data_IF_591700885130
#
_entry.id   IF_591700885130
#
_cell.length_a   1.000
_cell.length_b   1.000
_cell.length_c   1.000
_cell.angle_alpha   90.00
_cell.angle_beta   90.00
_cell.angle_gamma   90.00
#
_symmetry.space_group_name_H-M   'P 1'
#
loop_
_entity.id
_entity.type
_entity.pdbx_description
1 polymer ?
#
# COMPACT_ATOMS: atom_id res chain seq x y z
N UNK A 1 2.69 20.46 2.05
CA UNK A 1 3.05 19.12 1.68
C UNK A 1 1.84 19.02 0.37
N UNK A 2 0.47 19.10 0.20
CA UNK A 2 -0.32 19.45 -0.50
C UNK A 2 -0.59 20.12 -1.24
N UNK A 3 0.46 20.21 -2.31
CA UNK A 3 0.04 21.30 -3.27
C UNK A 3 -0.99 20.67 -4.15
N UNK A 4 -1.13 19.47 -4.31
CA UNK A 4 -2.04 19.31 -5.49
C UNK A 4 -3.28 19.15 -5.26
N UNK A 5 -3.90 18.79 -4.08
CA UNK A 5 -4.98 18.32 -3.58
C UNK A 5 -6.54 19.19 -3.45
N UNK A 6 -5.82 20.99 -3.71
CA UNK A 6 -6.52 21.73 -4.33
C UNK A 6 -7.07 21.48 -5.85
N UNK A 7 -6.24 21.18 -6.71
CA UNK A 7 -6.58 20.84 -7.55
C UNK A 7 -7.27 19.47 -8.40
N UNK A 8 -7.56 18.64 -7.69
CA UNK A 8 -8.23 17.61 -7.86
C UNK A 8 -10.03 17.98 -7.78
N UNK A 9 -10.56 17.34 -8.52
CA UNK A 9 -11.98 17.23 -8.51
C UNK A 9 -12.72 16.97 -7.70
N UNK A 10 -13.56 17.20 -6.47
CA UNK A 10 -13.52 16.47 -5.36
C UNK A 10 -15.17 15.62 -5.54
N UNK A 11 -16.01 15.70 -6.73
CA UNK A 11 -16.89 14.80 -6.70
C UNK A 11 -16.04 13.02 -7.41
N UNK A 12 -14.78 13.06 -7.77
CA UNK A 12 -14.69 12.05 -8.53
C UNK A 12 -12.89 11.74 -8.74
N UNK A 13 -12.04 13.05 -8.21
CA UNK A 13 -10.90 12.54 -7.54
C UNK A 13 -10.28 11.33 -7.17
N UNK A 14 -9.17 10.93 -7.91
CA UNK A 14 -8.59 9.84 -7.59
C UNK A 14 -6.91 10.09 -6.69
N UNK A 15 -6.42 9.45 -6.43
CA UNK A 15 -5.10 8.80 -5.92
C UNK A 15 -4.33 7.72 -5.55
N UNK A 16 -3.81 7.44 -6.57
CA UNK A 16 -3.13 6.00 -6.30
C UNK A 16 -2.15 6.30 -5.99
N UNK A 17 -1.73 5.30 -4.83
CA UNK A 17 -0.54 5.25 -4.21
C UNK A 17 0.60 3.87 -4.82
N UNK A 18 1.65 4.30 -5.53
CA UNK A 18 2.31 3.37 -5.51
C UNK A 18 2.99 1.94 -4.58
N UNK A 19 2.37 1.32 -3.73
CA UNK A 19 2.52 0.55 -2.86
C UNK A 19 3.81 -0.88 -3.41
N UNK A 20 3.87 -1.85 -2.40
CA UNK A 20 4.16 -3.05 -2.72
C UNK A 20 3.95 -4.19 -1.70
N UNK A 21 4.00 -5.20 -2.14
CA UNK A 21 3.95 -6.82 -1.61
C UNK A 21 4.70 -6.97 -0.42
N UNK A 22 5.81 -6.06 -0.55
CA UNK A 22 7.04 -5.73 1.04
C UNK A 22 6.08 -5.62 1.83
N UNK A 23 5.04 -4.57 1.61
CA UNK A 23 4.45 -3.73 2.75
C UNK A 23 3.84 -4.40 3.37
N UNK A 24 3.06 -5.75 2.98
CA UNK A 24 2.52 -6.82 3.79
C UNK A 24 3.52 -7.88 4.41
N UNK A 25 4.97 -7.82 3.95
CA UNK A 25 5.66 -8.57 4.21
C UNK A 25 5.90 -7.84 5.75
N UNK A 26 6.55 -6.73 5.26
CA UNK A 26 6.84 -6.09 6.61
C UNK A 26 6.11 -6.57 8.13
N UNK A 27 5.10 -6.41 7.52
CA UNK A 27 3.77 -6.50 8.74
C UNK A 27 3.95 -7.97 9.74
N UNK A 28 3.88 -8.94 8.56
CA UNK A 28 4.00 -10.22 8.68
C UNK A 28 5.39 -10.64 9.29
N UNK A 29 6.52 -10.09 9.72
CA UNK A 29 7.67 -10.08 10.08
C UNK A 29 7.53 -9.60 11.72
N UNK A 30 6.21 -8.54 11.98
CA UNK A 30 6.35 -8.32 13.11
C UNK A 30 5.33 -9.02 14.13
N UNK A 31 6.53 -9.35 15.36
CA UNK A 31 6.48 -10.00 16.29
C UNK A 31 4.95 -9.65 17.27
N UNK A 32 5.27 -8.68 17.63
CA UNK A 32 3.96 -7.96 18.63
C UNK A 32 2.69 -7.66 18.17
N UNK A 33 2.13 -8.19 18.37
CA UNK A 33 0.42 -8.16 17.93
C UNK A 33 -0.01 -6.62 17.70
N UNK A 34 0.02 -5.80 19.25
CA UNK A 34 -0.23 -4.94 19.54
C UNK A 34 0.62 -3.70 18.25
N UNK A 35 1.52 -4.22 17.69
CA UNK A 35 2.44 -2.98 16.91
C UNK A 35 2.11 -3.59 15.45
N UNK A 36 2.11 -4.69 15.06
CA UNK A 36 1.34 -5.36 13.72
C UNK A 36 -0.15 -4.82 13.58
N UNK A 37 -0.63 -4.46 14.69
CA UNK A 37 -2.39 -3.94 14.45
C UNK A 37 -2.10 -2.77 14.70
N UNK A 38 -0.72 -1.68 15.11
CA UNK A 38 -0.73 -0.30 14.46
C UNK A 38 -1.11 -0.28 12.83
N UNK A 39 -0.14 -0.82 12.64
CA UNK A 39 -0.04 -0.50 11.00
C UNK A 39 -0.99 -1.15 10.13
N UNK A 40 -2.07 -1.41 10.70
CA UNK A 40 -3.31 -1.91 10.03
C UNK A 40 -4.54 -0.68 9.96
N UNK A 41 -4.02 0.32 11.02
CA UNK A 41 -4.85 1.06 11.13
C UNK A 41 -4.23 2.63 10.93
N UNK A 42 -4.91 3.89 10.11
CA UNK A 42 -4.30 5.01 9.88
C UNK A 42 -3.48 5.73 10.83
N UNK A 43 -2.21 6.51 10.14
CA UNK A 43 -1.34 6.94 10.83
C UNK A 43 -1.19 8.86 10.17
N UNK A 44 -1.27 9.47 11.45
CA UNK A 44 -0.87 10.98 10.98
C UNK A 44 0.65 11.00 10.85
N UNK A 45 0.91 12.29 10.16
CA UNK A 45 2.10 12.66 9.39
C UNK A 45 3.61 12.28 10.37
N UNK A 46 3.12 12.55 11.96
CA UNK A 46 3.93 12.93 13.10
C UNK A 46 4.15 11.11 13.35
N UNK A 47 3.04 10.49 13.69
CA UNK A 47 3.50 9.30 13.95
C UNK A 47 4.00 8.30 12.78
N UNK A 48 3.74 8.62 11.32
CA UNK A 48 4.85 8.21 10.49
C UNK A 48 6.59 8.33 10.45
N UNK A 49 6.45 10.29 10.98
CA UNK A 49 7.87 10.02 11.35
C UNK A 49 8.65 9.43 12.56
N UNK A 50 7.90 9.31 13.30
CA UNK A 50 8.55 8.46 14.56
C UNK A 50 8.45 6.99 13.72
N UNK A 51 7.81 6.29 13.03
CA UNK A 51 8.34 5.15 12.72
C UNK A 51 9.27 4.96 11.58
N UNK A 52 9.35 6.10 11.14
CA UNK A 52 10.50 6.24 9.97
C UNK A 52 11.97 5.73 10.93
N UNK A 53 11.98 6.91 11.88
CA UNK A 53 13.09 6.64 12.60
C UNK A 53 13.40 5.26 13.60
N UNK A 54 12.24 4.79 13.48
CA UNK A 54 12.24 3.24 14.04
C UNK A 54 12.95 2.47 13.24
N UNK A 55 12.56 2.43 11.91
CA UNK A 55 12.41 1.59 11.08
C UNK A 55 14.27 1.91 10.39
N UNK A 56 14.51 3.45 10.11
CA UNK A 56 16.03 3.65 9.51
C UNK A 56 16.83 2.56 11.06
N UNK A 57 16.70 3.28 12.23
CA UNK A 57 17.52 2.69 13.02
C UNK A 57 17.92 1.36 12.85
N UNK A 58 17.33 0.55 12.28
CA UNK A 58 17.27 -0.98 11.85
C UNK A 58 18.96 -1.17 10.99
N UNK A 59 19.12 -0.29 10.18
CA UNK A 59 20.35 -0.23 9.09
C UNK A 59 20.09 -1.24 8.07
N UNK A 60 19.06 -1.44 8.01
CA UNK A 60 19.01 -2.60 7.12
C UNK A 60 17.64 -2.06 5.99
N UNK A 61 18.41 -2.06 4.68
CA UNK A 61 17.68 -1.37 3.07
C UNK A 61 16.75 -2.47 3.03
N UNK A 62 16.94 -3.38 2.92
CA UNK A 62 14.78 -3.90 3.01
C UNK A 62 13.87 -3.58 3.75
N UNK A 63 14.26 -3.74 5.10
CA UNK A 63 13.56 -3.40 6.07
C UNK A 63 12.92 -1.77 6.28
N UNK A 64 13.97 -1.12 5.73
CA UNK A 64 13.76 0.38 4.82
C UNK A 64 12.23 0.53 3.96
N UNK A 65 12.71 -0.02 3.15
CA UNK A 65 12.00 -0.39 1.89
C UNK A 65 10.97 -1.10 1.82
N UNK A 66 10.30 -2.12 2.72
CA UNK A 66 9.61 -2.65 3.50
C UNK A 66 8.37 -1.96 4.40
N UNK A 67 9.14 -1.22 5.15
CA UNK A 67 8.59 -0.78 6.30
C UNK A 67 8.19 0.62 5.41
N UNK A 68 8.62 1.50 4.48
CA UNK A 68 8.58 2.43 4.03
C UNK A 68 6.75 2.36 3.09
N UNK A 69 6.91 1.19 2.71
CA UNK A 69 5.68 0.78 1.74
C UNK A 69 4.90 0.59 2.62
N UNK A 70 4.67 -0.18 3.53
CA UNK A 70 3.94 -0.50 4.80
C UNK A 70 3.57 1.07 5.41
N UNK A 71 3.69 2.09 6.24
CA UNK A 71 3.56 2.88 6.18
C UNK A 71 3.11 4.52 5.41
N UNK A 72 3.46 4.03 3.75
CA UNK A 72 2.12 4.65 2.83
C UNK A 72 1.04 4.42 2.78
N UNK A 73 0.43 2.88 3.25
CA UNK A 73 -0.70 2.16 3.53
C UNK A 73 -1.18 2.94 4.58
N UNK A 74 -0.64 2.81 5.64
CA UNK A 74 -0.73 4.05 6.95
C UNK A 74 -1.50 5.26 6.70
N UNK A 75 -0.50 6.12 5.58
CA UNK A 75 -0.73 7.17 5.30
C UNK A 75 -1.94 7.56 4.31
N UNK A 76 -2.17 6.26 3.53
CA UNK A 76 -2.92 6.28 2.77
C UNK A 76 -4.50 6.07 3.25
N UNK A 77 -4.71 5.54 4.48
CA UNK A 77 -5.83 5.27 4.85
C UNK A 77 -6.22 6.63 5.75
N UNK A 78 -4.99 7.18 6.68
CA UNK A 78 -5.41 8.86 7.05
C UNK A 78 -5.73 9.72 6.20
N UNK A 79 -5.11 9.63 4.54
CA UNK A 79 -5.61 10.93 3.62
C UNK A 79 -6.81 9.98 3.31
N UNK A 80 -7.24 8.94 3.21
CA UNK A 80 -8.75 8.80 2.40
C UNK A 80 -9.73 9.15 3.84
N UNK A 81 -9.48 9.27 5.07
CA UNK A 81 -10.51 9.60 6.26
C UNK A 81 -10.46 11.34 6.00
N UNK A 82 -9.14 12.11 6.02
CA UNK A 82 -9.14 13.34 5.67
C UNK A 82 -9.86 14.07 4.00
N UNK A 83 -10.33 12.79 3.08
CA UNK A 83 -10.61 13.28 2.22
C UNK A 83 -11.82 12.39 1.61
N UNK A 84 -13.01 12.28 2.25
CA UNK A 84 -14.13 11.40 2.33
C UNK A 84 -14.42 11.22 0.86
N UNK A 85 -14.46 12.49 -0.18
CA UNK A 85 -14.79 12.73 -1.47
C UNK A 85 -13.82 11.94 -2.57
N UNK A 86 -13.09 12.16 -1.57
CA UNK A 86 -11.80 11.15 -2.86
C UNK A 86 -11.90 9.93 -2.70
N UNK A 87 -11.33 8.90 -4.40
CA UNK A 87 -10.95 7.57 -4.50
C UNK A 87 -9.49 7.87 -4.01
N UNK A 88 -9.45 7.36 -2.98
CA UNK A 88 -7.63 7.30 -2.69
C UNK A 88 -7.43 5.59 -2.52
N UNK A 89 -6.18 5.30 -2.96
CA UNK A 89 -6.05 3.57 -2.88
C UNK A 89 -4.38 3.59 -3.02
N UNK A 90 -3.97 2.19 -2.50
CA UNK A 90 -2.70 1.81 -2.35
C UNK A 90 -2.73 0.70 -3.34
N UNK A 91 -1.78 0.51 -4.25
CA UNK A 91 -1.76 -0.85 -4.87
C UNK A 91 -0.32 -1.61 -4.92
N UNK A 92 0.09 -2.56 -5.01
CA UNK A 92 0.97 -3.20 -5.54
C UNK A 92 0.69 -3.68 -6.82
N UNK A 93 2.00 -3.27 -7.64
CA UNK A 93 2.35 -3.94 -9.38
C UNK A 93 2.39 -5.39 -9.41
N UNK A 94 2.95 -5.70 -8.74
CA UNK A 94 3.56 -7.19 -8.11
C UNK A 94 4.82 -7.42 -8.76
N UNK A 95 5.56 -8.35 -9.33
CA UNK A 95 6.90 -8.54 -9.02
C UNK A 95 7.20 -8.56 -11.14
N UNK A 96 7.43 -7.07 -11.05
CA UNK A 96 7.66 -6.40 -12.48
C UNK A 96 8.92 -6.44 -13.06
N UNK A 97 9.26 -6.89 -14.19
CA UNK A 97 10.74 -6.05 -14.86
C UNK A 97 11.21 -4.78 -15.06
N UNK A 98 12.10 -4.89 -14.25
CA UNK A 98 11.99 -3.03 -14.32
C UNK A 98 13.73 -2.71 -14.14
N UNK A 99 14.04 -1.30 -14.21
CA UNK A 99 15.21 -0.50 -13.61
C UNK A 99 15.70 -1.11 -12.41
N UNK A 100 14.56 -1.31 -11.35
CA UNK A 100 14.69 -1.19 -10.02
C UNK A 100 14.98 -2.72 -9.84
N UNK A 101 14.47 -3.74 -10.42
CA UNK A 101 14.45 -5.39 -10.00
C UNK A 101 15.86 -6.24 -11.29
N UNK A 102 16.80 -5.27 -11.65
CA UNK A 102 17.87 -5.84 -12.14
C UNK A 102 18.62 -6.66 -11.42
N UNK A 103 18.95 -8.16 -11.86
CA UNK A 103 19.74 -9.05 -10.83
C UNK A 103 18.78 -9.62 -9.82
N UNK A 104 17.14 -9.07 -9.60
CA UNK A 104 16.80 -9.73 -8.68
C UNK A 104 15.59 -10.82 -9.19
N UNK A 105 15.12 -10.91 -10.24
CA UNK A 105 14.58 -12.36 -11.05
C UNK A 105 13.35 -12.08 -11.04
N UNK A 106 12.77 -10.62 -11.65
CA UNK A 106 11.45 -10.23 -11.94
C UNK A 106 11.36 -10.39 -13.18
N UNK A 107 10.40 -10.95 -14.19
CA UNK A 107 10.41 -11.37 -15.59
C UNK A 107 9.30 -11.04 -16.01
N UNK A 108 8.36 -10.50 -15.13
CA UNK A 108 7.06 -9.82 -15.95
C UNK A 108 7.12 -8.35 -16.59
N UNK A 109 6.51 -8.18 -17.59
CA UNK A 109 7.21 -6.74 -18.30
C UNK A 109 6.04 -5.67 -17.50
N UNK A 110 6.32 -4.77 -18.13
CA UNK A 110 5.73 -3.21 -17.00
C UNK A 110 4.15 -3.31 -17.64
N UNK A 111 4.05 -3.95 -18.35
CA UNK A 111 2.79 -3.51 -18.56
C UNK A 111 1.53 -4.61 -17.65
N UNK A 112 2.35 -5.55 -17.45
CA UNK A 112 1.65 -6.48 -16.39
C UNK A 112 1.58 -5.92 -15.07
N UNK A 113 2.29 -4.90 -14.71
CA UNK A 113 1.96 -4.39 -13.66
C UNK A 113 1.25 -3.51 -13.08
N UNK A 114 0.51 -3.08 -14.47
CA UNK A 114 -0.94 -2.16 -14.41
C UNK A 114 -2.19 -2.44 -13.84
N UNK A 115 -2.23 -3.64 -13.87
CA UNK A 115 -4.01 -4.27 -13.80
C UNK A 115 -4.77 -3.69 -12.43
N UNK A 116 -3.62 -3.39 -11.08
CA UNK A 116 -4.06 -2.72 -9.57
C UNK A 116 -4.48 -1.22 -9.87
N UNK A 117 -3.75 -0.70 -10.77
CA UNK A 117 -3.45 0.71 -11.02
C UNK A 117 -4.95 1.13 -11.80
N UNK A 118 -4.86 0.30 -12.87
CA UNK A 118 -5.84 0.94 -13.88
C UNK A 118 -7.34 0.50 -13.24
N UNK A 119 -7.34 -0.63 -12.28
CA UNK A 119 -9.04 -0.73 -11.30
C UNK A 119 -8.87 0.96 -10.55
N UNK A 120 -7.58 0.79 -10.07
CA UNK A 120 -7.74 2.20 -8.89
C UNK A 120 -8.70 3.38 -9.29
N UNK A 121 -7.76 3.55 -10.66
CA UNK A 121 -7.81 4.69 -12.01
C UNK A 121 -9.57 4.78 -12.45
N UNK A 122 -10.13 4.03 -13.00
CA UNK A 122 -10.70 3.58 -13.74
C UNK A 122 -12.23 3.11 -13.23
N UNK A 123 -12.07 1.65 -12.49
CA UNK A 123 -13.29 0.88 -11.87
C UNK A 123 -13.65 1.46 -10.56
N UNK A 124 -15.09 1.53 -10.48
CA UNK A 124 -15.73 1.91 -9.26
C UNK A 124 -15.41 0.95 -7.88
N UNK A 125 -14.50 2.02 -7.01
CA UNK A 125 -14.46 0.96 -6.00
C UNK A 125 -15.37 1.08 -5.17
N UNK A 126 -15.17 0.01 -4.11
CA UNK A 126 -15.99 -0.25 -2.71
C UNK A 126 -16.11 0.95 -1.93
N UNK A 127 -14.47 1.15 -1.75
CA UNK A 127 -14.01 1.96 -0.55
C UNK A 127 -12.72 2.47 -0.76
N UNK A 128 -12.53 3.58 -0.39
CA UNK A 128 -11.10 4.32 -0.22
C UNK A 128 -10.61 3.97 1.06
N UNK A 129 -9.08 3.55 0.78
CA UNK A 129 -7.92 3.55 1.68
C UNK A 129 -7.56 2.12 1.44
N UNK A 130 -8.08 1.29 0.51
CA UNK A 130 -7.87 -0.18 0.37
C UNK A 130 -6.75 -0.07 -0.51
N UNK A 131 -6.28 -1.77 -0.25
CA UNK A 131 -5.07 -2.01 -0.43
C UNK A 131 -5.23 -2.96 -1.58
N UNK A 132 -4.85 -2.89 -2.95
CA UNK A 132 -5.08 -3.72 -3.75
C UNK A 132 -3.89 -4.54 -4.37
N UNK A 133 -4.38 -5.82 -4.40
CA UNK A 133 -3.25 -6.72 -5.07
C UNK A 133 -2.84 -6.73 -6.52
N UNK A 134 -1.75 -7.28 -6.94
CA UNK A 134 -1.52 -7.40 -8.41
C UNK A 134 -2.60 -7.68 -9.63
N UNK A 135 -3.17 -8.35 -9.16
CA UNK A 135 -4.40 -9.19 -9.68
C UNK A 135 -5.54 -7.96 -10.01
N UNK A 136 -5.86 -6.97 -8.97
CA UNK A 136 -6.54 -6.13 -8.54
C UNK A 136 -7.62 -6.44 -7.43
N UNK A 137 -7.61 -7.71 -6.90
CA UNK A 137 -8.50 -7.91 -6.05
C UNK A 137 -8.27 -7.19 -4.32
N UNK A 138 -8.58 -7.28 -3.30
CA UNK A 138 -8.58 -6.60 -2.23
C UNK A 138 -7.86 -7.09 -1.71
N UNK A 139 -6.38 -6.70 -0.84
CA UNK A 139 -5.04 -7.83 -0.55
C UNK A 139 -5.56 -7.22 0.93
N UNK A 140 -4.92 -7.87 1.76
CA UNK A 140 -4.68 -7.51 3.54
C UNK A 140 -2.99 -6.57 3.30
N UNK A 141 -3.22 -6.07 4.57
CA UNK A 141 -2.08 -5.50 4.58
C UNK A 141 -0.92 -6.58 5.88
N UNK A 142 -1.56 -7.07 6.49
CA UNK A 142 -1.09 -8.26 7.67
C UNK A 142 -0.27 -9.50 7.21
N UNK A 143 -0.57 -9.78 6.03
CA UNK A 143 0.45 -10.86 4.98
C UNK A 143 -0.18 -10.15 3.33
N UNK A 144 1.22 -11.08 2.66
CA UNK A 144 1.02 -11.22 1.47
C UNK A 144 0.12 -12.18 0.77
N UNK A 145 -0.89 -11.34 -0.16
CA UNK A 145 -2.00 -12.22 -0.74
C UNK A 145 -0.82 -12.76 -2.13
N UNK A 146 -1.00 -13.94 -2.43
CA UNK A 146 -1.04 -14.29 -3.77
C UNK A 146 -1.46 -13.90 -4.73
N UNK A 147 -1.54 -13.66 -6.00
CA UNK A 147 -2.15 -13.70 -7.16
C UNK A 147 -2.93 -14.64 -7.43
N UNK A 148 -4.34 -14.69 -7.63
CA UNK A 148 -5.23 -16.06 -8.01
C UNK A 148 -5.69 -16.78 -6.58
N UNK A 149 -5.36 -16.32 -5.53
CA UNK A 149 -6.05 -16.27 -4.02
C UNK A 149 -7.25 -15.76 -3.83
N UNK A 150 -8.11 -16.36 -3.30
CA UNK A 150 -9.36 -15.32 -2.82
C UNK A 150 -9.17 -13.81 -2.40
N UNK A 151 -10.33 -13.08 -2.64
CA UNK A 151 -10.33 -11.49 -2.58
C UNK A 151 -9.92 -11.72 -0.88
N UNK A 152 -9.50 -10.24 -0.21
CA UNK A 152 -9.85 -10.04 1.37
C UNK A 152 -11.05 -10.08 1.53
N UNK A 153 -11.69 -10.54 2.37
CA UNK A 153 -12.84 -10.28 2.82
C UNK A 153 -13.06 -8.90 4.44
N UNK A 154 -11.98 -8.81 4.53
CA UNK A 154 -11.85 -7.48 5.49
C UNK A 154 -11.64 -7.73 7.27
N UNK A 155 -11.95 -9.43 6.94
CA UNK A 155 -11.76 -10.48 8.56
C UNK A 155 -9.54 -9.88 8.92
N UNK A 156 -9.92 -9.12 9.97
CA UNK A 156 -7.88 -9.59 10.51
C UNK A 156 -8.27 -10.67 11.52
N UNK A 157 -7.00 -11.53 11.73
CA UNK A 157 -6.47 -12.47 12.53
C UNK A 157 -5.27 -12.30 12.77
N UNK A 158 -4.82 -11.57 13.69
CA UNK A 158 -4.00 -11.78 14.36
C UNK A 158 -3.25 -12.56 15.51
#
# INVERSE_FOLDING_TARGET
>A
TNNFLPLLNQDCGRIVNLGSGAGPIFLENIRSKKDKQRFLEPMSEAQIEDEITKILSTNDDFTAYSGSKALLACYTMELANEHPNLMISIVTPGYIKTAMTIGAGATKPPHEGTVSIKKALFDELPSSGWFWGSDGLRSPLHWMRSPGEPEFDGVVNL
#
